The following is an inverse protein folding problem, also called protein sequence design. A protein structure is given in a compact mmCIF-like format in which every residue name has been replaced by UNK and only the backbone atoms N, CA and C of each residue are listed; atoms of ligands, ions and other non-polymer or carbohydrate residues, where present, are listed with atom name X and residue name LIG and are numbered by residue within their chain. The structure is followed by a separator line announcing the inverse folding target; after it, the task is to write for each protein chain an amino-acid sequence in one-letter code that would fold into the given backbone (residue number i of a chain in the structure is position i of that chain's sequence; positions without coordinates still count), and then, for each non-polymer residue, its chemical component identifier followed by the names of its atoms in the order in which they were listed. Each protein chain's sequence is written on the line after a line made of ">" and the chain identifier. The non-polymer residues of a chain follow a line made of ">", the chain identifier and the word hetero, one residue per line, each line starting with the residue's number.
data_IF_535699672429
#
_entry.id   IF_535699672429
#
_cell.length_a   1.000
_cell.length_b   1.000
_cell.length_c   1.000
_cell.angle_alpha   90.00
_cell.angle_beta   90.00
_cell.angle_gamma   90.00
#
_symmetry.space_group_name_H-M   'P 1'
#
loop_
_entity.id
_entity.type
_entity.pdbx_description
1 polymer ?
#
# COMPACT_ATOMS: atom_id res chain seq x y z
N UNK A 1 -6.93 -19.35 0.26
CA UNK A 1 -7.33 -18.20 0.54
C UNK A 1 -6.83 -16.85 0.21
N UNK A 2 -7.36 -16.09 -0.19
CA UNK A 2 -6.32 -14.45 -1.43
C UNK A 2 -5.67 -14.00 0.39
N UNK A 3 -4.76 -13.94 0.20
CA UNK A 3 -4.03 -12.74 1.14
C UNK A 3 -4.18 -11.39 0.86
N UNK A 4 -5.46 -10.83 2.08
CA UNK A 4 -6.06 -9.72 2.02
C UNK A 4 -5.06 -8.77 1.91
N UNK A 5 -3.97 -9.23 2.77
CA UNK A 5 -2.92 -7.80 3.26
C UNK A 5 -2.16 -7.62 2.15
N UNK A 6 -1.69 -8.63 1.06
CA UNK A 6 -0.88 -8.48 0.18
C UNK A 6 -1.72 -7.41 -1.05
N UNK A 7 -2.94 -7.69 -1.12
CA UNK A 7 -4.27 -6.98 -2.00
C UNK A 7 -3.86 -5.59 -1.45
N UNK A 8 -4.49 -5.19 -0.52
CA UNK A 8 -4.17 -4.02 0.60
C UNK A 8 -3.38 -3.11 0.19
N UNK A 9 -1.48 -3.98 0.19
CA UNK A 9 -0.61 -3.21 -0.06
C UNK A 9 0.01 -2.83 -1.31
N UNK A 10 -0.62 -4.17 -2.39
CA UNK A 10 -0.27 -4.14 -3.79
C UNK A 10 -1.15 -2.53 -4.26
N UNK A 11 -2.79 -2.20 -3.46
CA UNK A 11 -3.85 -0.87 -3.89
C UNK A 11 -2.54 0.09 -3.32
N UNK A 12 -1.96 0.00 -2.10
CA UNK A 12 -1.28 1.53 -1.58
C UNK A 12 -0.16 1.50 -2.52
N UNK A 13 0.27 0.75 -2.36
CA UNK A 13 1.67 1.10 -3.48
C UNK A 13 1.29 1.48 -5.00
N UNK A 14 0.35 1.30 -5.65
CA UNK A 14 -0.09 1.40 -6.83
C UNK A 14 -0.86 2.48 -7.04
N UNK A 15 -1.11 2.88 -6.08
CA UNK A 15 -2.38 4.25 -5.81
C UNK A 15 -3.60 3.68 -6.58
N UNK A 16 -3.94 2.51 -7.01
CA UNK A 16 -4.82 1.69 -7.30
C UNK A 16 -6.12 2.41 -6.31
N UNK A 17 -6.98 3.26 -7.03
CA UNK A 17 -8.21 3.68 -6.47
C UNK A 17 -8.35 4.77 -5.57
N UNK A 18 -7.12 4.89 -4.92
CA UNK A 18 -6.49 6.22 -3.79
C UNK A 18 -5.94 7.40 -4.59
N UNK A 19 -4.97 6.91 -5.61
CA UNK A 19 -4.60 8.17 -6.25
C UNK A 19 -6.06 9.05 -6.54
N UNK A 20 -5.47 10.53 -6.18
CA UNK A 20 -6.60 11.48 -6.28
C UNK A 20 -7.45 11.62 -5.44
N UNK A 21 -7.61 10.91 -4.69
CA UNK A 21 -8.81 10.64 -3.73
C UNK A 21 -8.39 10.79 -2.29
N UNK A 22 -7.32 10.32 -1.97
CA UNK A 22 -6.73 10.67 -0.86
C UNK A 22 -4.91 11.44 -0.85
N UNK A 23 -4.63 12.56 -0.55
CA UNK A 23 -2.99 13.09 -0.66
C UNK A 23 -2.63 11.42 0.40
N UNK A 24 -1.03 11.53 -0.35
CA UNK A 24 -0.36 10.75 -0.32
C UNK A 24 0.59 10.49 1.44
N UNK A 25 -0.29 11.33 1.76
CA UNK A 25 0.09 11.54 3.46
C UNK A 25 -1.56 11.55 4.53
N UNK A 26 -2.68 11.33 4.03
CA UNK A 26 -3.74 11.28 4.72
C UNK A 26 -4.20 9.52 5.04
N UNK A 27 -3.40 9.42 5.95
CA UNK A 27 -3.54 7.97 6.64
C UNK A 27 -4.89 7.56 7.26
N UNK A 28 -5.76 8.48 7.68
CA UNK A 28 -6.93 8.28 7.52
C UNK A 28 -8.20 7.91 6.63
N UNK A 29 -8.16 8.85 5.46
CA UNK A 29 -8.49 8.41 4.28
C UNK A 29 -8.26 7.25 3.43
N UNK A 30 -6.99 7.20 4.03
CA UNK A 30 -6.26 5.76 2.84
C UNK A 30 -6.91 4.49 4.12
N UNK A 31 -7.28 4.66 5.26
CA UNK A 31 -7.63 3.34 6.06
C UNK A 31 -9.48 3.24 5.46
N UNK A 32 -9.86 4.28 5.72
CA UNK A 32 -11.07 4.69 4.79
C UNK A 32 -11.12 3.85 3.44
N UNK A 33 -10.58 4.12 2.65
CA UNK A 33 -10.76 3.54 1.20
C UNK A 33 -10.35 2.08 1.30
N UNK A 34 -10.08 1.62 2.22
CA UNK A 34 -9.42 0.15 1.77
C UNK A 34 -10.47 -0.17 2.63
N UNK A 35 -11.53 0.05 3.85
CA UNK A 35 -12.48 -0.34 4.33
C UNK A 35 -13.92 -0.42 3.06
N UNK A 36 -14.06 1.29 2.52
CA UNK A 36 -14.57 0.88 1.27
C UNK A 36 -15.13 -0.13 0.67
N UNK A 37 -13.54 -1.05 0.41
CA UNK A 37 -13.23 -1.71 -0.61
C UNK A 37 -13.24 -2.94 -0.07
N UNK A 38 -13.08 -3.60 0.80
CA UNK A 38 -12.87 -4.32 1.78
C UNK A 38 -13.57 -4.60 3.33
N UNK A 39 -14.83 -4.42 3.62
CA UNK A 39 -15.71 -4.29 4.56
C UNK A 39 -15.02 -5.33 5.70
N UNK A 40 -14.36 -6.32 5.33
CA UNK A 40 -13.97 -7.52 6.24
C UNK A 40 -12.72 -7.28 6.54
N UNK A 41 -11.50 -6.51 5.93
CA UNK A 41 -10.82 -6.24 6.21
C UNK A 41 -9.85 -5.75 7.64
N UNK A 42 -9.62 -6.49 8.33
CA UNK A 42 -8.84 -6.14 9.53
C UNK A 42 -7.95 -5.32 10.08
N UNK A 43 -8.02 -5.10 11.20
CA UNK A 43 -6.89 -4.12 11.39
C UNK A 43 -5.51 -4.59 11.51
N UNK A 44 -5.55 -5.73 11.59
CA UNK A 44 -4.40 -6.43 11.39
C UNK A 44 -3.56 -6.66 9.50
N UNK A 45 -4.65 -6.82 8.66
CA UNK A 45 -4.65 -6.79 7.76
C UNK A 45 -4.41 -5.66 7.06
N UNK A 46 -4.83 -4.87 7.30
CA UNK A 46 -4.58 -3.21 7.16
C UNK A 46 -3.13 -2.41 7.44
N UNK A 47 -2.97 -3.25 8.53
CA UNK A 47 -2.01 -2.95 9.07
C UNK A 47 -0.52 -3.48 8.42
N UNK A 48 -0.68 -5.48 8.22
CA UNK A 48 0.24 -5.71 7.20
C UNK A 48 0.51 -5.17 5.74
N UNK A 49 -0.80 -4.77 5.41
CA UNK A 49 -0.79 -3.94 3.54
C UNK A 49 0.31 -3.32 3.88
N UNK A 50 0.51 -2.34 4.51
CA UNK A 50 0.80 -1.23 4.88
C UNK A 50 2.54 -1.34 5.34
N UNK A 51 2.97 -2.43 5.95
CA UNK A 51 4.09 -3.01 5.86
C UNK A 51 3.98 -3.34 4.22
N UNK A 52 3.50 -3.91 3.56
CA UNK A 52 4.15 -4.65 2.40
C UNK A 52 4.41 -3.49 1.56
N UNK A 53 3.77 -2.68 1.68
CA UNK A 53 4.10 -1.61 0.63
C UNK A 53 4.90 -0.48 0.73
N UNK A 54 5.34 -0.25 1.91
CA UNK A 54 6.58 -0.15 2.88
C UNK A 54 7.81 -0.54 2.16
N UNK A 55 7.64 -2.21 2.11
CA UNK A 55 8.96 -2.90 1.86
C UNK A 55 8.83 -2.66 0.10
N UNK A 56 7.57 -2.67 -0.76
CA UNK A 56 7.93 -2.56 -1.92
C UNK A 56 8.22 -1.38 -2.63
N UNK A 57 8.35 -0.24 -1.84
CA UNK A 57 8.97 0.97 -2.34
C UNK A 57 10.13 1.24 -1.82
N UNK A 58 10.91 0.28 -0.96
CA UNK A 58 12.05 0.30 -0.14
C UNK A 58 13.03 -0.28 -1.33
N UNK A 59 12.33 -1.53 -1.85
CA UNK A 59 13.11 -2.41 -2.58
C UNK A 59 13.28 -1.69 -3.89
N UNK A 60 12.04 -1.11 -4.26
CA UNK A 60 12.44 -0.52 -5.48
C UNK A 60 13.08 1.30 -5.89
N UNK A 61 13.59 1.77 -5.05
CA UNK A 61 14.38 3.21 -4.42
C UNK A 61 15.70 1.79 -4.13
N UNK A 62 16.06 0.90 -3.71
CA UNK A 62 16.89 0.46 -3.51
C UNK A 62 17.37 -0.42 -5.20
N UNK A 63 16.98 -0.50 -5.88
CA UNK A 63 16.91 -1.05 -7.57
C UNK A 63 17.09 0.39 -8.33
N UNK A 64 16.46 1.42 -8.35
CA UNK A 64 17.14 2.61 -8.77
C UNK A 64 18.24 3.42 -8.34
N UNK A 65 18.75 2.74 -7.33
CA UNK A 65 19.91 3.76 -6.95
C UNK A 65 20.88 2.62 -7.47
N UNK A 66 20.74 0.61 -7.12
CA UNK A 66 21.80 0.02 -7.87
C UNK A 66 22.18 -0.01 -9.31
N UNK A 67 20.81 0.66 -10.03
CA UNK A 67 20.92 0.71 -11.50
C UNK A 67 21.29 2.20 -12.06
N UNK A 68 21.20 3.28 -10.87
CA UNK A 68 22.38 5.15 -11.56
C UNK A 68 23.31 4.61 -10.62
N UNK A 69 23.92 3.21 -10.94
CA UNK A 69 25.95 3.32 -10.20
C UNK A 69 25.99 3.29 -11.92
N UNK A 70 27.03 4.26 -11.73
CA UNK A 70 27.63 3.94 -13.64
C UNK A 70 28.61 2.94 -13.75
#
# INVERSE_FOLDING_TARGET
>A
MSDLSARIGKMLFEGEGIAGTAAERDFPRMVELVLDRWPEASAEEIHRGFLIAIEIAELRDAEEAAGAAP
#
